data_IF_458401731442
#
_entry.id   IF_458401731442
#
_cell.length_a   1.000
_cell.length_b   1.000
_cell.length_c   1.000
_cell.angle_alpha   90.00
_cell.angle_beta   90.00
_cell.angle_gamma   90.00
#
_symmetry.space_group_name_H-M   'P 1'
#
loop_
_entity.id
_entity.type
_entity.pdbx_description
1 polymer ?
#
# COMPACT_ATOMS: atom_id res chain seq x y z
N UNK A 1 22.59 18.35 -11.55
CA UNK A 1 22.17 19.65 -12.01
C UNK A 1 20.98 20.29 -12.80
N UNK A 2 20.01 19.53 -12.51
CA UNK A 2 18.77 19.85 -12.70
C UNK A 2 17.84 20.39 -11.73
N UNK A 3 18.35 20.39 -10.49
CA UNK A 3 18.01 20.63 -9.22
C UNK A 3 17.78 22.39 -8.68
N UNK A 4 18.59 23.36 -9.71
CA UNK A 4 18.34 24.36 -9.38
C UNK A 4 17.84 25.13 -10.63
N UNK A 5 16.90 24.53 -10.86
CA UNK A 5 16.49 25.47 -12.54
C UNK A 5 14.93 25.67 -12.10
N UNK A 6 14.24 23.96 -11.55
CA UNK A 6 12.65 23.87 -11.11
C UNK A 6 12.58 23.95 -9.92
N UNK A 7 11.65 24.94 -9.68
CA UNK A 7 11.36 25.02 -7.61
C UNK A 7 10.48 23.96 -7.08
N UNK A 8 9.61 23.09 -8.60
CA UNK A 8 8.46 21.83 -8.00
C UNK A 8 9.35 20.56 -7.44
N UNK A 9 10.72 20.43 -7.61
CA UNK A 9 11.59 19.04 -7.74
C UNK A 9 11.92 18.68 -5.95
N UNK A 10 11.33 17.67 -5.54
CA UNK A 10 11.58 17.38 -3.58
C UNK A 10 11.71 15.62 -4.17
N UNK A 11 12.08 15.36 -3.11
CA UNK A 11 13.12 13.86 -3.11
C UNK A 11 13.24 13.42 -4.47
N UNK A 12 12.97 12.48 -4.52
CA UNK A 12 12.83 11.25 -5.83
C UNK A 12 11.77 11.55 -6.92
N UNK A 13 11.83 12.88 -7.64
CA UNK A 13 10.90 13.25 -8.32
C UNK A 13 11.11 12.15 -10.04
N UNK A 14 9.30 12.01 -10.08
CA UNK A 14 9.51 11.44 -11.64
C UNK A 14 9.30 12.89 -12.61
N UNK A 15 10.19 12.21 -13.65
CA UNK A 15 10.51 13.38 -15.34
C UNK A 15 9.03 14.32 -15.44
N UNK A 16 8.32 13.88 -15.14
CA UNK A 16 7.26 14.90 -15.46
C UNK A 16 6.42 16.24 -14.78
N UNK A 17 7.01 16.10 -13.22
CA UNK A 17 7.31 17.13 -12.54
C UNK A 17 8.01 18.83 -13.22
N UNK A 18 9.02 18.09 -13.41
CA UNK A 18 9.40 19.62 -14.13
C UNK A 18 8.98 20.15 -15.06
N UNK A 19 8.42 18.98 -16.04
CA UNK A 19 7.52 19.54 -17.54
C UNK A 19 6.00 19.94 -17.51
N UNK A 20 5.84 19.52 -16.02
CA UNK A 20 4.29 20.94 -15.56
C UNK A 20 5.10 22.04 -15.39
N UNK A 21 5.84 21.52 -14.44
CA UNK A 21 6.96 23.48 -14.27
C UNK A 21 6.99 23.91 -15.16
N UNK A 22 7.57 23.92 -16.25
CA UNK A 22 7.90 24.36 -17.12
C UNK A 22 6.74 24.75 -18.77
N UNK A 23 5.82 23.77 -18.55
CA UNK A 23 4.78 24.24 -19.24
C UNK A 23 3.64 25.00 -18.81
N UNK A 24 3.67 25.47 -17.62
CA UNK A 24 2.94 26.93 -16.57
C UNK A 24 3.65 28.05 -16.50
N UNK A 25 5.37 27.88 -16.65
CA UNK A 25 6.26 29.16 -16.67
C UNK A 25 6.13 29.60 -18.09
N UNK A 26 5.44 28.87 -19.56
CA UNK A 26 5.40 29.29 -20.96
C UNK A 26 4.25 29.69 -20.75
N UNK A 27 3.07 30.15 -19.85
CA UNK A 27 1.86 30.30 -20.06
C UNK A 27 2.16 31.99 -20.20
N UNK A 28 0.72 32.07 -21.14
CA UNK A 28 0.56 33.83 -21.21
C UNK A 28 -0.44 33.68 -20.09
N UNK A 29 -0.80 34.98 -19.68
CA UNK A 29 -1.89 35.42 -18.57
C UNK A 29 -2.87 34.98 -19.13
N UNK A 30 -3.47 33.80 -18.36
CA UNK A 30 -5.10 33.63 -18.50
C UNK A 30 -5.18 31.99 -19.62
N UNK A 31 -3.81 31.93 -20.62
CA UNK A 31 -3.53 30.47 -20.78
C UNK A 31 -3.65 29.18 -19.90
N UNK A 32 -4.20 28.05 -20.69
CA UNK A 32 -3.96 27.15 -20.07
C UNK A 32 -3.46 26.14 -20.29
N UNK A 33 -2.62 25.19 -19.62
CA UNK A 33 -1.96 24.29 -19.38
C UNK A 33 -2.52 22.67 -18.88
N UNK A 34 -2.71 21.35 -19.65
CA UNK A 34 -3.40 20.42 -19.79
C UNK A 34 -1.90 19.50 -20.01
N UNK A 35 -1.91 18.19 -19.16
CA UNK A 35 -1.19 17.14 -19.44
C UNK A 35 -1.52 16.06 -18.96
N UNK A 36 -1.73 14.55 -19.41
CA UNK A 36 -1.87 13.42 -18.69
C UNK A 36 -0.76 12.82 -18.02
N UNK A 37 -1.03 12.46 -16.79
CA UNK A 37 0.13 12.68 -16.08
C UNK A 37 0.09 11.13 -15.31
N UNK A 38 0.50 10.73 -14.53
CA UNK A 38 0.36 9.29 -13.91
C UNK A 38 -0.34 10.40 -12.78
N UNK A 39 -1.15 9.36 -11.90
CA UNK A 39 -2.17 9.55 -11.34
C UNK A 39 -1.30 9.70 -9.15
N UNK A 40 -0.03 9.60 -8.77
CA UNK A 40 0.78 9.62 -8.20
C UNK A 40 0.82 11.54 -8.01
N UNK A 41 0.64 12.26 -9.02
CA UNK A 41 0.85 12.78 -8.78
C UNK A 41 -0.20 14.20 -7.43
N UNK A 42 -1.38 13.41 -7.94
CA UNK A 42 -2.07 13.98 -6.64
C UNK A 42 -1.69 13.73 -5.21
N UNK A 43 -1.15 12.37 -5.11
CA UNK A 43 -1.07 12.35 -3.75
C UNK A 43 0.39 11.91 -3.21
N UNK A 44 1.45 11.58 -3.91
CA UNK A 44 3.02 11.35 -3.60
C UNK A 44 3.38 12.53 -2.99
N UNK A 45 4.38 12.08 -1.86
CA UNK A 45 5.50 12.85 -1.41
C UNK A 45 6.26 14.09 -2.73
N UNK A 46 6.93 13.43 -3.71
CA UNK A 46 7.78 14.15 -4.48
C UNK A 46 6.83 14.87 -5.28
N UNK A 47 5.61 14.80 -5.14
CA UNK A 47 5.07 15.58 -6.03
C UNK A 47 4.41 16.80 -5.23
N UNK A 48 4.30 17.17 -4.24
CA UNK A 48 3.96 18.06 -2.89
C UNK A 48 4.55 19.62 -3.54
N UNK A 49 5.93 19.54 -3.83
CA UNK A 49 6.06 21.32 -4.29
C UNK A 49 5.62 21.20 -5.88
N UNK A 50 5.15 21.16 -6.45
CA UNK A 50 4.61 21.28 -7.35
C UNK A 50 3.01 21.65 -7.79
N UNK A 51 1.98 20.21 -6.46
CA UNK A 51 1.16 20.84 -6.06
C UNK A 51 0.45 22.35 -5.24
N UNK A 52 1.51 22.34 -4.46
CA UNK A 52 1.77 23.90 -3.63
C UNK A 52 2.09 25.07 -4.72
N UNK A 53 3.08 25.14 -5.61
CA UNK A 53 3.04 26.08 -6.98
C UNK A 53 1.81 26.11 -7.24
N UNK A 54 0.76 25.43 -8.14
CA UNK A 54 -0.04 24.91 -8.46
C UNK A 54 -1.47 25.21 -8.29
N UNK A 55 -1.61 25.06 -6.76
CA UNK A 55 -2.50 25.83 -5.86
C UNK A 55 -2.65 27.27 -5.42
N UNK A 56 -1.42 27.68 -5.35
CA UNK A 56 -1.23 29.13 -4.56
C UNK A 56 -0.72 30.02 -5.93
N UNK A 57 -0.40 29.59 -6.80
CA UNK A 57 0.16 30.37 -7.78
C UNK A 57 -0.36 30.77 -9.03
N UNK A 58 -1.16 29.07 -9.24
CA UNK A 58 -2.40 29.24 -10.80
C UNK A 58 -3.15 28.74 -9.81
N UNK A 59 -4.64 28.53 -10.97
CA UNK A 59 -6.05 28.28 -10.78
C UNK A 59 -5.87 26.86 -11.23
N UNK A 60 -6.11 25.72 -10.40
CA UNK A 60 -6.50 24.64 -10.75
C UNK A 60 -8.13 24.51 -11.44
N UNK A 61 -8.30 24.24 -12.80
CA UNK A 61 -9.80 24.81 -12.73
C UNK A 61 -10.05 23.39 -13.17
N UNK A 62 -9.37 22.06 -13.38
CA UNK A 62 -10.13 20.82 -13.31
C UNK A 62 -9.53 19.61 -13.30
N UNK A 63 -9.47 18.54 -12.56
CA UNK A 63 -8.81 17.11 -12.91
C UNK A 63 -9.67 15.98 -13.56
N UNK A 64 -9.21 15.66 -14.67
CA UNK A 64 -10.10 14.62 -15.40
C UNK A 64 -9.41 13.56 -14.18
N UNK A 65 -9.76 12.59 -13.81
CA UNK A 65 -9.55 11.40 -12.69
C UNK A 65 -9.72 10.28 -13.67
N UNK A 66 -8.65 9.54 -14.75
CA UNK A 66 -8.98 8.21 -15.12
C UNK A 66 -8.20 7.13 -14.66
N UNK A 67 -7.98 7.37 -13.50
CA UNK A 67 -8.36 5.72 -12.40
C UNK A 67 -9.19 5.07 -12.77
N UNK A 68 -8.54 3.61 -12.90
CA UNK A 68 -9.71 2.34 -13.08
C UNK A 68 -9.68 2.61 -14.88
N UNK A 69 -9.37 3.21 -15.29
CA UNK A 69 -9.61 3.00 -16.57
C UNK A 69 -8.17 2.95 -17.49
N UNK A 70 -7.68 1.97 -18.61
CA UNK A 70 -6.48 1.79 -19.17
C UNK A 70 -6.93 2.72 -20.26
N UNK A 71 -5.67 3.48 -20.22
CA UNK A 71 -5.79 4.35 -21.05
C UNK A 71 -4.64 4.34 -22.40
N UNK A 72 -3.35 3.25 -21.88
CA UNK A 72 -2.14 3.10 -22.74
C UNK A 72 -2.27 1.51 -22.75
N UNK A 73 -2.21 0.80 -23.76
CA UNK A 73 -1.99 -0.86 -24.15
C UNK A 73 -1.20 -1.24 -22.72
N UNK A 74 -0.12 -0.41 -23.79
CA UNK A 74 1.21 -1.16 -22.50
C UNK A 74 1.62 -0.88 -21.48
N UNK A 75 0.72 -0.20 -20.78
CA UNK A 75 1.16 0.60 -19.60
C UNK A 75 -0.02 0.06 -18.45
N UNK A 76 0.59 0.14 -17.28
CA UNK A 76 -0.49 -0.28 -15.83
C UNK A 76 -0.22 0.94 -14.66
N UNK A 77 -0.17 2.12 -15.40
CA UNK A 77 0.06 3.23 -14.46
C UNK A 77 -1.32 3.85 -14.46
N UNK A 78 -2.18 4.20 -13.50
CA UNK A 78 -3.27 5.13 -13.16
C UNK A 78 -3.12 6.58 -13.51
N UNK A 79 -3.61 7.00 -14.60
CA UNK A 79 -3.62 8.41 -15.09
C UNK A 79 -4.74 9.34 -14.64
N UNK A 80 -4.02 10.95 -14.52
CA UNK A 80 -4.97 11.82 -14.22
C UNK A 80 -5.11 12.99 -15.12
N UNK A 81 -5.41 13.71 -15.37
CA UNK A 81 -5.24 15.18 -16.54
C UNK A 81 -5.92 16.25 -15.96
N UNK A 82 -4.86 16.83 -15.18
CA UNK A 82 -5.19 18.38 -14.40
C UNK A 82 -5.41 19.27 -15.72
N UNK A 83 -6.37 20.58 -15.51
CA UNK A 83 -6.14 21.70 -16.67
C UNK A 83 -6.35 22.69 -15.35
N UNK A 84 -5.12 23.58 -15.52
CA UNK A 84 -3.94 24.61 -14.73
C UNK A 84 -4.05 26.13 -15.85
N UNK A 85 -4.83 27.08 -15.25
CA UNK A 85 -5.04 28.23 -15.62
C UNK A 85 -3.98 29.32 -15.35
N UNK A 86 -3.44 30.08 -15.68
CA UNK A 86 -2.53 31.29 -15.54
C UNK A 86 -3.09 32.36 -15.13
N UNK A 87 -3.79 32.15 -13.57
CA UNK A 87 -4.55 33.20 -13.44
C UNK A 87 -4.50 32.99 -11.77
N UNK A 88 -5.39 34.09 -10.81
CA UNK A 88 -4.93 33.99 -9.26
C UNK A 88 -6.05 32.81 -9.09
N UNK A 89 -5.78 31.62 -8.32
CA UNK A 89 -6.74 30.66 -8.11
C UNK A 89 -7.72 31.18 -7.50
N UNK A 90 -9.06 30.19 -8.20
CA UNK A 90 -10.66 30.33 -7.79
C UNK A 90 -11.38 29.13 -7.27
N UNK A 91 -12.57 29.98 -6.80
CA UNK A 91 -13.08 29.15 -5.34
C UNK A 91 -13.67 27.36 -5.59
N UNK A 92 -13.69 26.90 -7.45
CA UNK A 92 -14.34 26.18 -7.75
C UNK A 92 -13.68 25.70 -8.69
N UNK A 93 -13.13 24.30 -8.41
CA UNK A 93 -12.22 22.86 -8.96
C UNK A 93 -13.39 22.08 -9.03
N UNK A 94 -13.41 21.96 -11.02
CA UNK A 94 -13.80 20.86 -11.42
C UNK A 94 -13.54 19.25 -10.93
N UNK A 95 -14.17 18.24 -10.86
CA UNK A 95 -13.50 17.09 -10.55
C UNK A 95 -14.34 15.64 -11.85
N UNK A 96 -13.70 15.21 -12.59
CA UNK A 96 -14.23 14.45 -13.83
C UNK A 96 -13.86 13.33 -13.72
N UNK A 97 -14.71 12.33 -13.15
CA UNK A 97 -14.47 10.78 -13.35
C UNK A 97 -14.27 10.13 -14.57
N UNK A 98 -13.71 9.18 -14.93
CA UNK A 98 -13.65 8.46 -16.36
C UNK A 98 -13.63 7.01 -15.72
N UNK A 99 -15.21 5.85 -16.20
CA UNK A 99 -15.00 4.72 -15.87
C UNK A 99 -15.54 3.89 -16.91
N UNK A 100 -15.00 2.99 -17.35
CA UNK A 100 -15.19 1.81 -18.36
C UNK A 100 -15.89 2.43 -19.50
N UNK A 101 -15.30 3.25 -20.13
CA UNK A 101 -15.87 3.63 -21.59
C UNK A 101 -17.30 4.87 -21.28
N UNK A 102 -17.63 5.18 -20.06
CA UNK A 102 -18.68 5.81 -19.51
C UNK A 102 -18.06 6.88 -19.24
N UNK A 103 -18.68 8.33 -19.59
CA UNK A 103 -18.29 9.50 -19.40
C UNK A 103 -19.20 9.83 -17.86
N UNK A 104 -19.16 9.39 -16.62
CA UNK A 104 -19.63 10.28 -15.61
C UNK A 104 -19.16 11.37 -15.30
N UNK A 105 -19.67 12.28 -15.84
CA UNK A 105 -19.59 14.25 -15.28
C UNK A 105 -20.03 13.77 -13.98
N UNK A 106 -19.36 13.78 -12.92
CA UNK A 106 -19.61 14.00 -11.71
C UNK A 106 -18.94 15.23 -11.51
N UNK A 107 -20.11 17.25 -11.40
CA UNK A 107 -18.90 17.77 -10.67
C UNK A 107 -19.17 18.19 -9.65
N UNK A 108 -17.76 17.57 -8.54
CA UNK A 108 -17.27 17.89 -7.43
C UNK A 108 -16.90 19.58 -7.54
N UNK A 109 -18.03 20.06 -6.69
CA UNK A 109 -17.50 21.64 -6.78
C UNK A 109 -16.72 21.49 -5.45
N UNK A 110 -15.59 21.71 -5.41
CA UNK A 110 -14.40 21.74 -4.40
C UNK A 110 -13.75 22.66 -4.14
N UNK A 111 -13.94 23.87 -3.08
CA UNK A 111 -12.60 25.28 -3.01
C UNK A 111 -11.37 24.43 -2.94
N UNK A 112 -10.52 25.86 -3.39
CA UNK A 112 -9.06 25.58 -3.39
C UNK A 112 -8.33 25.15 -1.76
N UNK A 113 -9.53 25.46 -0.66
CA UNK A 113 -9.03 25.60 0.67
C UNK A 113 -9.47 23.92 0.80
N UNK A 114 -10.54 23.51 0.28
CA UNK A 114 -10.69 21.90 0.85
C UNK A 114 -9.57 21.18 0.17
N UNK A 115 -8.84 21.48 -0.70
CA UNK A 115 -7.32 20.90 -1.31
C UNK A 115 -6.40 21.15 -0.21
N UNK A 116 -6.78 22.43 0.48
CA UNK A 116 -5.89 22.27 1.07
C UNK A 116 -5.46 22.05 2.92
N UNK A 117 -6.42 20.89 2.79
CA UNK A 117 -6.93 20.36 4.17
C UNK A 117 -5.96 19.52 4.99
N UNK A 118 -4.88 18.95 4.16
CA UNK A 118 -3.28 18.36 4.40
C UNK A 118 -2.27 19.54 4.09
N UNK A 119 -2.09 20.69 4.78
CA UNK A 119 -1.24 21.85 4.41
C UNK A 119 -0.38 21.40 4.49
N UNK A 120 0.40 20.16 5.10
CA UNK A 120 1.89 19.63 5.40
C UNK A 120 2.08 18.75 3.84
N UNK A 121 1.39 18.23 3.57
CA UNK A 121 1.64 17.55 1.96
C UNK A 121 0.91 17.74 0.75
N UNK A 122 0.10 18.86 0.77
CA UNK A 122 -0.79 19.13 -0.62
C UNK A 122 -1.80 18.39 -1.41
N UNK A 123 -2.20 17.16 -0.39
CA UNK A 123 -2.83 15.93 -1.22
C UNK A 123 -3.78 16.51 -2.16
N UNK A 124 -4.04 16.27 -2.82
CA UNK A 124 -5.34 16.64 -4.00
C UNK A 124 -6.01 15.12 -4.21
N UNK A 125 -7.24 15.35 -2.92
CA UNK A 125 -8.40 14.48 -2.66
C UNK A 125 -8.97 14.33 -3.50
N UNK A 126 -9.27 13.37 -4.69
CA UNK A 126 -10.48 13.32 -5.93
C UNK A 126 -11.79 12.70 -5.43
N UNK A 127 -11.98 11.91 -4.24
CA UNK A 127 -13.25 11.26 -4.20
C UNK A 127 -13.88 12.11 -3.67
N UNK A 128 -15.46 11.39 -3.91
CA UNK A 128 -16.18 12.32 -3.00
C UNK A 128 -16.84 12.42 -1.50
N UNK A 129 -16.20 11.48 -1.01
CA UNK A 129 -16.26 11.76 0.94
C UNK A 129 -15.41 12.13 1.29
N UNK A 130 -15.98 12.81 2.59
CA UNK A 130 -14.98 13.35 3.68
C UNK A 130 -13.80 11.44 3.70
N UNK A 131 -13.04 12.05 3.90
CA UNK A 131 -12.09 10.56 3.96
C UNK A 131 -12.16 9.66 5.51
N UNK A 132 -13.04 8.43 5.21
CA UNK A 132 -13.05 7.35 5.82
C UNK A 132 -12.56 7.59 7.47
N UNK A 133 -10.90 8.00 7.01
CA UNK A 133 -9.57 8.06 8.02
C UNK A 133 -10.73 9.24 9.60
N UNK A 134 -11.18 10.26 8.85
CA UNK A 134 -12.29 11.36 10.19
C UNK A 134 -13.11 10.19 10.70
N UNK A 135 -13.76 8.88 10.42
CA UNK A 135 -15.22 8.56 10.99
C UNK A 135 -14.51 7.01 11.75
N UNK A 136 -12.92 6.87 11.85
CA UNK A 136 -12.32 5.93 12.15
C UNK A 136 -10.84 6.41 12.93
N UNK A 137 -11.11 7.81 12.94
CA UNK A 137 -9.91 8.45 14.07
C UNK A 137 -9.83 7.74 14.91
N UNK A 138 -10.50 7.85 15.93
CA UNK A 138 -10.54 6.60 17.54
C UNK A 138 -9.94 5.33 17.53
N UNK A 139 -10.10 4.34 15.85
CA UNK A 139 -10.25 3.25 16.23
C UNK A 139 -8.46 2.73 16.28
N UNK A 140 -8.12 2.20 16.65
CA UNK A 140 -6.71 1.25 16.02
C UNK A 140 -6.61 1.15 14.95
N UNK A 141 -5.11 1.23 14.51
CA UNK A 141 -5.12 0.66 13.32
C UNK A 141 -3.77 -0.52 12.89
N UNK A 142 -4.12 -1.10 11.72
CA UNK A 142 -3.13 -2.47 11.97
C UNK A 142 -1.48 -2.28 12.44
N UNK A 143 -0.96 -1.14 12.33
CA UNK A 143 0.07 -0.98 13.09
C UNK A 143 0.58 -0.96 14.12
N UNK A 144 -0.69 -0.79 15.21
CA UNK A 144 -0.86 -1.25 16.59
C UNK A 144 -0.63 -2.25 17.06
N UNK A 145 -1.11 -3.33 16.10
CA UNK A 145 -0.94 -4.97 16.17
C UNK A 145 0.33 -5.35 15.66
N UNK A 146 0.54 -4.67 14.11
CA UNK A 146 1.51 -5.23 13.81
C UNK A 146 2.61 -4.77 13.44
N UNK A 147 3.79 -5.22 13.35
CA UNK A 147 4.97 -4.86 12.54
C UNK A 147 5.08 -5.09 11.32
N UNK A 148 4.64 -3.96 10.03
CA UNK A 148 4.26 -4.45 8.58
C UNK A 148 5.66 -4.01 8.46
N UNK A 149 6.10 -5.19 7.36
CA UNK A 149 7.46 -5.09 6.44
C UNK A 149 7.42 -5.77 5.21
N UNK A 150 8.43 -4.97 4.09
CA UNK A 150 8.33 -5.69 2.97
C UNK A 150 9.34 -7.01 3.17
N UNK A 151 9.27 -7.61 2.29
CA UNK A 151 10.17 -8.85 2.44
C UNK A 151 11.79 -8.08 1.48
N UNK A 152 12.70 -9.45 1.55
CA UNK A 152 14.10 -9.18 0.97
C UNK A 152 14.38 -8.96 -0.84
N UNK A 153 15.13 -8.53 -0.95
CA UNK A 153 15.55 -7.88 -2.40
C UNK A 153 16.71 -9.20 -2.69
N UNK A 154 16.06 -9.76 -3.83
CA UNK A 154 16.83 -11.14 -4.11
C UNK A 154 18.01 -10.68 -5.24
N UNK A 155 18.97 -9.12 -4.74
CA UNK A 155 19.84 -9.15 -6.10
C UNK A 155 21.25 -8.53 -5.01
N UNK A 156 22.46 -9.52 -5.25
CA UNK A 156 23.71 -8.74 -4.97
C UNK A 156 23.54 -7.13 -4.29
N UNK A 157 23.68 -7.05 -3.32
CA UNK A 157 24.31 -5.80 -2.54
C UNK A 157 25.58 -5.42 -3.52
N UNK A 158 25.34 -4.13 -3.98
CA UNK A 158 25.99 -3.07 -4.59
C UNK A 158 27.09 -2.84 -3.71
N UNK A 159 27.40 -2.60 -2.35
CA UNK A 159 28.03 -2.45 -1.95
C UNK A 159 29.25 -3.72 -1.25
N UNK A 160 28.52 -4.74 -1.55
CA UNK A 160 29.09 -6.05 -1.06
C UNK A 160 29.78 -6.99 -2.15
N UNK A 161 28.91 -7.34 -3.24
CA UNK A 161 29.14 -7.86 -4.50
C UNK A 161 28.40 -7.18 -4.94
N UNK A 162 28.55 -5.99 -6.64
CA UNK A 162 27.99 -5.77 -7.33
C UNK A 162 27.80 -6.90 -8.55
N UNK A 163 26.59 -7.41 -8.88
CA UNK A 163 26.22 -7.58 -9.96
C UNK A 163 26.25 -9.64 -10.33
N UNK A 164 26.90 -9.52 -8.86
CA UNK A 164 27.19 -10.78 -8.76
C UNK A 164 26.52 -12.28 -9.16
N UNK A 165 25.34 -12.23 -8.74
CA UNK A 165 24.07 -12.71 -9.11
C UNK A 165 22.61 -11.94 -9.32
N UNK A 166 21.58 -12.28 -9.38
CA UNK A 166 20.37 -12.42 -9.69
C UNK A 166 19.29 -12.89 -9.13
N UNK A 167 18.10 -12.69 -8.99
CA UNK A 167 16.77 -13.25 -8.57
C UNK A 167 16.74 -14.91 -9.11
N UNK A 168 17.22 -14.63 -10.16
CA UNK A 168 16.89 -16.27 -10.77
C UNK A 168 17.73 -17.41 -10.73
N UNK A 169 19.08 -16.75 -9.84
CA UNK A 169 20.24 -17.55 -10.00
C UNK A 169 20.18 -18.16 -7.84
N UNK A 170 19.04 -17.49 -7.48
CA UNK A 170 18.91 -17.77 -6.08
C UNK A 170 17.28 -18.89 -5.88
N UNK A 171 17.00 -19.10 -7.28
CA UNK A 171 15.71 -19.86 -7.18
C UNK A 171 14.95 -20.82 -7.52
N UNK A 172 15.17 -22.07 -7.18
CA UNK A 172 14.42 -23.40 -7.41
C UNK A 172 13.17 -23.67 -7.38
N UNK A 173 12.60 -24.85 -8.34
CA UNK A 173 11.17 -25.56 -8.45
C UNK A 173 11.22 -26.70 -7.47
N UNK A 174 12.80 -27.13 -7.54
CA UNK A 174 12.60 -28.20 -6.80
C UNK A 174 13.75 -28.10 -5.36
N UNK A 175 13.17 -28.79 -3.74
CA UNK A 175 13.76 -28.54 -2.97
C UNK A 175 15.12 -29.27 -3.05
N UNK A 176 16.40 -28.72 -2.62
CA UNK A 176 17.78 -29.54 -2.24
C UNK A 176 18.18 -28.95 -1.35
N UNK A 177 19.81 -29.22 -1.20
CA UNK A 177 20.43 -28.67 0.04
C UNK A 177 21.14 -27.29 0.04
N UNK A 178 21.05 -26.57 -1.13
CA UNK A 178 21.12 -25.28 -1.30
C UNK A 178 20.12 -24.65 -1.28
N UNK A 179 18.71 -25.20 -1.73
CA UNK A 179 18.03 -24.34 -1.85
C UNK A 179 16.56 -25.33 -0.77
N UNK A 180 16.69 -24.71 0.50
CA UNK A 180 16.43 -25.58 1.83
C UNK A 180 15.50 -24.66 1.90
N UNK A 181 14.59 -23.72 1.92
CA UNK A 181 14.03 -22.73 2.36
C UNK A 181 12.41 -22.31 1.39
N UNK A 182 11.06 -22.76 1.22
CA UNK A 182 10.35 -22.00 0.97
C UNK A 182 9.89 -20.63 0.58
N UNK A 183 9.66 -20.40 -0.78
CA UNK A 183 9.82 -19.23 -1.10
C UNK A 183 8.94 -19.09 -1.72
N UNK A 184 7.95 -17.58 -1.97
CA UNK A 184 7.14 -16.96 -2.56
C UNK A 184 7.26 -15.97 -2.73
N UNK A 185 6.32 -15.14 -3.88
CA UNK A 185 6.10 -14.47 -4.51
C UNK A 185 4.90 -13.38 -4.53
N UNK A 186 4.56 -11.91 -5.08
CA UNK A 186 3.04 -11.37 -4.77
C UNK A 186 2.40 -12.67 -5.60
N UNK A 187 2.61 -12.60 -7.08
CA UNK A 187 1.86 -14.00 -8.11
C UNK A 187 1.81 -15.15 -7.62
N UNK A 188 1.92 -15.49 -6.08
CA UNK A 188 1.92 -16.80 -5.92
C UNK A 188 0.86 -17.39 -4.85
N UNK A 189 0.31 -15.98 -4.30
CA UNK A 189 -0.92 -16.00 -3.24
C UNK A 189 -2.20 -14.88 -4.06
N UNK A 190 -3.13 -15.55 -3.20
CA UNK A 190 -4.89 -15.25 -3.33
C UNK A 190 -5.04 -15.28 -2.26
N UNK A 191 -6.69 -14.42 -1.83
CA UNK A 191 -6.94 -14.55 -0.93
C UNK A 191 -7.07 -15.72 0.29
N UNK A 192 -6.89 -15.99 1.03
CA UNK A 192 -6.98 -17.13 1.88
C UNK A 192 -5.46 -18.48 1.90
N UNK A 193 -4.68 -18.50 0.20
CA UNK A 193 -4.26 -19.51 -0.22
C UNK A 193 -2.86 -18.58 -0.90
N UNK A 194 -1.91 -19.64 -0.90
CA UNK A 194 -0.86 -20.04 -1.33
C UNK A 194 -0.74 -20.83 -2.21
N UNK A 195 -1.09 -20.32 -4.01
CA UNK A 195 -1.01 -20.80 -5.06
C UNK A 195 -0.06 -21.77 -5.68
N UNK A 196 1.74 -21.22 -5.24
CA UNK A 196 2.85 -22.15 -5.91
C UNK A 196 4.25 -21.61 -5.11
N UNK A 197 4.53 -22.72 -4.69
CA UNK A 197 5.77 -22.52 -3.26
C UNK A 197 7.00 -23.19 -4.33
N UNK A 198 8.22 -22.05 -4.22
CA UNK A 198 9.85 -22.32 -4.98
C UNK A 198 10.66 -22.30 -3.51
N UNK A 199 11.70 -22.94 -3.93
CA UNK A 199 12.12 -22.51 -2.75
C UNK A 199 13.97 -21.92 -3.09
N UNK A 200 14.24 -21.30 -1.99
CA UNK A 200 15.59 -20.23 -1.96
C UNK A 200 16.57 -21.26 -2.02
N UNK A 201 17.80 -20.52 -1.98
CA UNK A 201 19.05 -20.61 -1.30
C UNK A 201 19.04 -20.12 -0.48
N UNK A 202 19.85 -20.95 0.51
CA UNK A 202 20.15 -20.45 1.98
C UNK A 202 20.95 -20.77 2.79
N UNK A 203 21.40 -20.10 3.54
CA UNK A 203 22.57 -20.35 4.57
C UNK A 203 23.71 -20.40 4.05
N UNK A 204 24.04 -20.11 2.39
CA UNK A 204 25.23 -20.21 1.45
C UNK A 204 25.79 -19.06 2.00
N UNK A 205 26.95 -18.89 0.96
CA UNK A 205 28.14 -17.87 1.13
C UNK A 205 27.45 -16.62 0.93
N UNK A 206 26.51 -16.48 -0.18
CA UNK A 206 25.58 -15.14 -0.67
C UNK A 206 24.43 -15.22 -0.15
N UNK A 207 23.49 -16.03 0.39
CA UNK A 207 22.20 -15.85 1.27
C UNK A 207 21.92 -16.64 2.70
N UNK A 208 21.42 -15.37 3.39
CA UNK A 208 21.26 -14.16 3.02
C UNK A 208 22.17 -12.83 3.16
N UNK A 209 23.37 -13.55 3.43
CA UNK A 209 24.18 -12.38 3.79
C UNK A 209 24.66 -11.10 3.18
N UNK A 210 24.94 -11.79 1.21
CA UNK A 210 25.04 -10.86 0.42
C UNK A 210 24.25 -10.29 -0.30
N UNK A 211 22.60 -10.15 0.09
CA UNK A 211 21.44 -9.64 -0.54
C UNK A 211 21.47 -8.24 -0.54
N UNK A 212 20.98 -7.89 -1.62
CA UNK A 212 20.72 -6.15 -1.63
C UNK A 212 20.06 -5.06 -0.53
N UNK A 213 19.46 -6.30 0.16
CA UNK A 213 18.41 -5.88 1.17
C UNK A 213 17.71 -7.14 2.19
N UNK A 214 18.66 -7.54 3.05
CA UNK A 214 18.67 -8.54 3.78
C UNK A 214 17.85 -8.14 4.69
N UNK A 215 16.68 -9.10 5.24
CA UNK A 215 15.66 -8.45 6.22
C UNK A 215 16.23 -9.48 7.42
N UNK A 216 15.62 -9.15 8.64
CA UNK A 216 16.01 -9.74 9.63
C UNK A 216 15.83 -11.09 9.71
N UNK A 217 16.27 -12.30 9.96
CA UNK A 217 15.88 -13.20 9.56
C UNK A 217 14.47 -14.00 10.94
N UNK A 218 14.28 -13.29 12.11
CA UNK A 218 13.06 -13.69 13.04
C UNK A 218 11.64 -12.99 11.84
N UNK A 219 11.44 -12.35 11.19
CA UNK A 219 10.67 -11.76 10.59
C UNK A 219 9.87 -13.11 10.02
N UNK A 220 10.92 -14.11 9.24
CA UNK A 220 10.55 -14.93 8.14
C UNK A 220 10.25 -16.09 9.54
N UNK A 221 10.92 -16.25 10.52
CA UNK A 221 10.73 -17.69 11.32
C UNK A 221 9.41 -17.26 12.32
N UNK A 222 8.45 -16.18 11.95
CA UNK A 222 7.53 -16.55 13.20
C UNK A 222 6.04 -16.60 12.34
N UNK A 223 4.67 -16.74 13.26
CA UNK A 223 3.44 -16.56 12.44
C UNK A 223 3.39 -15.11 11.71
N UNK A 224 2.62 -15.28 10.68
CA UNK A 224 2.88 -13.53 9.92
C UNK A 224 1.33 -13.95 9.08
N UNK A 225 0.59 -12.85 8.96
CA UNK A 225 -0.31 -12.31 7.58
C UNK A 225 0.72 -12.19 6.52
N UNK A 226 0.71 -12.70 4.95
CA UNK A 226 1.10 -12.45 4.20
C UNK A 226 0.55 -11.81 3.02
N UNK A 227 0.65 -10.03 2.54
CA UNK A 227 0.01 -9.22 1.76
C UNK A 227 0.50 -9.10 0.69
N UNK A 228 -0.12 -9.01 -0.72
CA UNK A 228 0.67 -8.36 -1.94
C UNK A 228 0.59 -6.86 -1.72
N UNK A 229 0.90 -6.14 -3.05
CA UNK A 229 1.53 -5.19 -2.66
C UNK A 229 1.00 -4.17 -3.80
N UNK A 230 0.04 -4.61 -4.74
CA UNK A 230 -0.86 -4.33 -6.25
C UNK A 230 -2.27 -4.90 -6.18
N UNK A 231 -3.00 -3.92 -6.57
CA UNK A 231 -4.24 -4.29 -6.86
C UNK A 231 -5.24 -4.47 -5.77
N UNK A 232 -5.99 -5.35 -5.54
CA UNK A 232 -7.21 -5.54 -4.59
C UNK A 232 -5.74 -6.48 -3.83
N UNK A 233 -6.45 -5.99 -2.10
CA UNK A 233 -5.74 -6.89 -1.27
C UNK A 233 -5.92 -8.30 -0.99
N UNK A 234 -5.11 -8.71 -1.40
CA UNK A 234 -5.22 -10.56 -1.31
C UNK A 234 -4.26 -10.64 0.07
N UNK A 235 -4.77 -11.43 0.99
CA UNK A 235 -3.87 -11.83 2.30
C UNK A 235 -4.29 -13.12 2.75
N UNK A 236 -3.00 -13.78 3.45
CA UNK A 236 -3.11 -15.38 3.54
C UNK A 236 -2.07 -15.12 5.19
N UNK A 237 -2.45 -16.36 5.56
CA UNK A 237 -1.77 -16.54 6.68
C UNK A 237 -0.75 -17.91 6.50
N UNK A 238 0.53 -17.26 7.22
CA UNK A 238 1.49 -18.10 7.12
C UNK A 238 2.43 -18.64 8.84
N UNK A 239 1.85 -19.68 9.40
CA UNK A 239 1.92 -20.53 10.65
C UNK A 239 3.05 -21.75 10.86
N UNK A 240 3.13 -22.23 9.73
CA UNK A 240 3.56 -23.42 9.90
C UNK A 240 4.97 -23.47 9.45
N UNK A 241 4.77 -22.79 7.55
CA UNK A 241 5.63 -23.10 6.85
C UNK A 241 6.83 -22.30 6.37
N UNK A 242 6.81 -21.36 7.54
CA UNK A 242 7.99 -19.81 8.18
C UNK A 242 8.42 -19.35 6.72
N UNK A 243 6.97 -18.91 5.14
CA UNK A 243 7.77 -18.62 4.08
C UNK A 243 8.82 -17.48 3.57
N UNK A 244 9.88 -17.38 3.19
CA UNK A 244 10.28 -16.32 2.78
C UNK A 244 9.64 -15.91 1.55
N UNK A 245 9.74 -14.30 1.49
CA UNK A 245 9.10 -13.63 0.47
C UNK A 245 10.00 -12.20 0.33
N UNK A 246 9.59 -12.26 -0.99
CA UNK A 246 10.57 -10.61 -1.30
C UNK A 246 9.38 -9.59 -1.59
N UNK A 247 10.46 -8.43 -1.88
CA UNK A 247 10.15 -6.78 -1.97
C UNK A 247 8.61 -6.80 -2.67
N UNK A 248 8.11 -8.02 -3.45
CA UNK A 248 6.91 -7.55 -3.83
C UNK A 248 5.38 -7.92 -2.82
N UNK A 249 5.81 -8.67 -1.48
CA UNK A 249 5.20 -9.00 -0.61
C UNK A 249 5.40 -8.20 0.64
N UNK A 250 4.08 -7.81 1.22
CA UNK A 250 4.12 -7.16 2.79
C UNK A 250 3.67 -8.73 3.53
N UNK A 251 4.72 -8.85 5.15
CA UNK A 251 4.27 -9.30 6.07
C UNK A 251 4.07 -8.58 6.97
N UNK A 252 2.61 -9.08 7.85
CA UNK A 252 2.30 -8.35 8.94
C UNK A 252 2.11 -9.19 10.19
N UNK A 253 3.11 -8.86 10.70
CA UNK A 253 3.86 -9.78 12.58
C UNK A 253 3.47 -9.14 13.54
N UNK A 254 2.45 -10.07 14.28
CA UNK A 254 1.89 -9.55 15.94
C UNK A 254 3.35 -8.94 16.71
N UNK A 255 3.35 -8.03 17.05
CA UNK A 255 4.54 -7.18 18.08
C UNK A 255 4.70 -7.84 19.06
N UNK A 256 3.91 -9.04 19.58
CA UNK A 256 4.12 -9.75 20.78
C UNK A 256 4.94 -10.67 20.15
N UNK A 257 5.06 -11.54 19.45
CA UNK A 257 5.75 -12.00 18.73
C UNK A 257 6.88 -11.96 17.95
N UNK A 258 7.36 -10.33 18.05
CA UNK A 258 8.78 -9.96 17.86
C UNK A 258 9.19 -9.72 19.46
N UNK A 259 8.68 -9.91 20.36
CA UNK A 259 9.08 -9.42 21.80
C UNK A 259 11.03 -9.77 22.01
N UNK A 260 11.45 -8.91 22.32
CA UNK A 260 12.91 -9.00 23.11
C UNK A 260 13.53 -8.66 21.34
N UNK A 261 13.49 -9.03 20.10
CA UNK A 261 13.86 -8.88 19.08
C UNK A 261 14.13 -7.05 18.75
N UNK A 262 15.14 -6.81 18.68
CA UNK A 262 16.04 -5.65 18.57
C UNK A 262 17.21 -5.54 17.30
N UNK A 263 16.04 -4.57 16.59
CA UNK A 263 16.94 -4.85 15.15
C UNK A 263 17.17 -2.93 14.79
N UNK A 264 17.73 -2.75 13.70
CA UNK A 264 17.36 -1.33 13.26
C UNK A 264 16.37 -1.16 12.59
N UNK A 265 15.80 -1.90 11.62
CA UNK A 265 14.50 -1.73 11.24
C UNK A 265 13.06 -1.21 11.74
N UNK A 266 13.37 -2.70 12.73
CA UNK A 266 12.46 -2.53 13.99
C UNK A 266 11.79 -1.20 14.89
N UNK A 267 13.63 -0.72 15.00
CA UNK A 267 13.52 0.82 16.08
C UNK A 267 13.35 1.99 15.07
N UNK A 268 13.43 2.19 13.69
CA UNK A 268 13.39 2.92 12.72
C UNK A 268 11.91 3.19 12.35
N UNK A 269 11.16 1.97 12.34
CA UNK A 269 9.38 1.56 12.39
C UNK A 269 8.72 2.14 13.47
N UNK A 270 9.35 2.01 14.44
CA UNK A 270 8.81 2.28 16.12
C UNK A 270 9.00 4.43 15.92
N UNK A 271 9.97 4.88 15.70
CA UNK A 271 10.13 6.12 15.89
C UNK A 271 9.30 6.43 14.66
N UNK A 272 9.36 6.07 13.61
CA UNK A 272 8.38 6.58 12.22
C UNK A 272 7.29 6.74 12.22
N UNK A 273 6.37 5.96 12.39
CA UNK A 273 5.27 5.12 12.13
C UNK A 273 4.10 4.82 13.28
N UNK A 274 4.77 4.86 14.79
CA UNK A 274 3.46 3.71 15.94
C UNK A 274 3.63 5.26 16.71
N UNK A 275 2.41 5.03 17.05
CA UNK A 275 1.61 5.76 17.76
C UNK A 275 1.89 5.61 19.56
N UNK A 276 1.99 4.62 19.82
CA UNK A 276 2.37 3.90 21.06
C UNK A 276 3.81 3.27 20.75
N UNK A 277 4.12 3.32 22.59
CA UNK A 277 5.42 2.53 22.73
C UNK A 277 5.37 1.14 22.26
N UNK A 278 6.89 0.53 22.64
CA UNK A 278 7.09 -1.00 22.23
C UNK A 278 5.88 -2.22 23.28
N UNK A 279 6.50 -1.53 24.39
CA UNK A 279 5.37 -2.55 25.50
C UNK A 279 4.12 -2.41 25.20
N UNK A 280 3.29 -0.77 25.26
CA UNK A 280 1.58 -0.95 24.62
C UNK A 280 1.60 -1.61 23.40
N UNK A 281 2.09 -1.89 22.52
CA UNK A 281 2.19 -2.40 21.11
C UNK A 281 2.27 -3.82 21.39
N UNK A 282 2.87 -4.73 21.99
CA UNK A 282 3.39 -5.65 22.42
C UNK A 282 1.88 -6.39 23.56
N UNK A 283 1.47 -5.34 24.24
CA UNK A 283 0.64 -5.95 24.80
C UNK A 283 -1.07 -5.46 23.99
N UNK A 284 -1.07 -4.28 23.25
CA UNK A 284 -2.44 -4.29 22.63
C UNK A 284 -2.52 -5.73 21.44
N UNK A 285 -1.14 -6.01 21.03
CA UNK A 285 -1.32 -7.17 19.95
C UNK A 285 -1.37 -8.47 20.91
N UNK A 286 -1.34 -8.39 22.15
CA UNK A 286 -1.81 -9.84 22.82
C UNK A 286 -3.65 -10.06 23.02
N UNK A 287 -4.12 -9.05 22.36
CA UNK A 287 -5.46 -8.79 22.78
C UNK A 287 -5.89 -9.19 21.34
N UNK A 288 -5.29 -9.54 20.33
CA UNK A 288 -5.94 -9.81 18.64
C UNK A 288 -5.39 -11.18 18.26
N UNK A 289 -7.13 -11.71 17.64
CA UNK A 289 -6.53 -13.17 16.67
C UNK A 289 -6.03 -12.87 15.55
N UNK A 290 -4.62 -14.11 14.68
CA UNK A 290 -4.40 -13.52 13.62
C UNK A 290 -5.27 -13.76 13.02
N UNK A 291 -6.34 -14.85 12.94
CA UNK A 291 -7.34 -15.43 11.95
C UNK A 291 -8.50 -14.38 11.66
N UNK A 292 -8.76 -13.55 13.09
CA UNK A 292 -9.38 -12.33 12.97
C UNK A 292 -9.05 -11.64 12.03
N UNK A 293 -7.85 -10.81 12.52
CA UNK A 293 -7.31 -10.08 11.43
C UNK A 293 -6.95 -10.06 9.69
N UNK A 294 -6.82 -11.74 9.77
CA UNK A 294 -7.19 -12.18 8.27
C UNK A 294 -8.48 -12.07 7.94
N UNK A 295 -9.39 -11.89 8.35
CA UNK A 295 -10.39 -12.04 7.78
C UNK A 295 -11.30 -10.85 7.93
N UNK A 296 -10.72 -9.50 8.70
CA UNK A 296 -11.22 -8.14 8.71
C UNK A 296 -10.46 -7.59 7.29
N UNK A 297 -8.80 -7.82 6.92
CA UNK A 297 -7.86 -8.17 5.62
C UNK A 297 -8.60 -8.58 4.55
N UNK A 298 -8.99 -9.28 4.59
CA UNK A 298 -9.92 -10.01 2.98
C UNK A 298 -11.21 -9.95 3.18
N UNK A 299 -12.24 -8.86 3.94
CA UNK A 299 -13.44 -8.24 4.01
C UNK A 299 -13.44 -7.30 2.83
N UNK A 300 -14.36 -7.33 2.05
CA UNK A 300 -14.96 -5.89 1.27
C UNK A 300 -14.86 -4.52 1.94
N UNK A 301 -14.84 -4.36 3.02
CA UNK A 301 -14.93 -2.94 3.48
C UNK A 301 -12.97 -2.83 3.83
N UNK A 302 -12.21 -3.83 4.13
CA UNK A 302 -11.02 -3.36 3.96
C UNK A 302 -10.55 -3.05 2.12
N UNK A 303 -10.88 -3.33 1.34
CA UNK A 303 -10.82 -3.38 -0.06
C UNK A 303 -11.41 -1.60 -0.21
N UNK A 304 -12.52 -1.12 0.46
CA UNK A 304 -13.33 0.17 0.27
C UNK A 304 -11.78 0.91 1.07
N UNK A 305 -11.80 0.68 2.18
CA UNK A 305 -10.97 1.47 2.76
C UNK A 305 -9.32 1.48 2.43
N UNK A 306 -9.25 0.73 1.70
CA UNK A 306 -7.21 0.64 1.02
C UNK A 306 -7.78 1.55 -0.12
N UNK A 307 -8.85 1.47 -0.77
CA UNK A 307 -9.38 2.10 -2.08
C UNK A 307 -9.82 3.81 -2.08
N UNK A 308 -9.57 4.15 -0.82
CA UNK A 308 -9.92 5.11 -0.56
C UNK A 308 -8.43 5.89 0.21
N UNK A 309 -7.76 5.43 0.97
CA UNK A 309 -6.49 5.52 1.09
C UNK A 309 -5.51 5.69 0.36
N UNK A 310 -5.88 4.76 -0.95
CA UNK A 310 -4.68 4.84 -2.45
C UNK A 310 -5.34 6.41 -2.98
N UNK A 311 -6.30 6.61 -3.19
CA UNK A 311 -6.76 7.46 -3.80
C UNK A 311 -6.64 7.14 -5.27
N UNK A 312 -7.00 6.13 -5.48
CA UNK A 312 -7.04 5.46 -6.47
C UNK A 312 -5.32 5.16 -7.04
N UNK A 313 -4.36 5.03 -6.64
CA UNK A 313 -3.32 4.31 -6.45
C UNK A 313 -3.50 2.80 -7.58
N UNK A 314 -2.95 2.17 -7.91
CA UNK A 314 -3.03 0.63 -7.97
C UNK A 314 -1.84 0.03 -6.74
N UNK A 315 -0.44 0.84 -6.63
CA UNK A 315 -0.08 0.39 -5.63
C UNK A 315 -0.63 0.25 -4.08
N UNK A 316 -0.69 -0.09 -3.01
CA UNK A 316 -0.40 -0.92 -1.79
C UNK A 316 1.02 -0.55 -1.45
N UNK A 317 1.05 1.17 -0.58
CA UNK A 317 2.50 1.08 -0.02
C UNK A 317 2.00 0.80 1.69
N UNK A 318 3.20 0.39 2.37
CA UNK A 318 3.00 0.21 3.94
C UNK A 318 2.31 1.26 4.91
N UNK A 319 2.52 2.08 4.24
CA UNK A 319 1.76 2.77 5.50
C UNK A 319 0.09 2.87 5.11
N UNK A 320 -0.71 2.57 4.23
CA UNK A 320 -2.25 2.14 3.54
C UNK A 320 -2.32 0.85 4.51
N UNK A 321 -1.30 0.00 4.49
CA UNK A 321 -1.53 -1.15 5.64
C UNK A 321 -1.79 -0.44 6.73
N UNK A 322 -0.71 -0.16 7.19
CA UNK A 322 0.00 0.46 8.69
C UNK A 322 -1.62 1.30 8.91
N UNK A 323 -1.90 1.85 8.47
CA UNK A 323 -3.47 2.83 8.85
C UNK A 323 -4.75 2.36 8.63
N UNK A 324 -5.06 1.57 8.29
CA UNK A 324 -6.15 0.27 8.28
C UNK A 324 -6.55 0.20 9.56
N UNK A 325 -7.74 0.96 9.99
CA UNK A 325 -8.37 0.71 11.24
C UNK A 325 -8.92 -0.75 11.25
N UNK A 326 -9.02 -0.84 12.58
CA UNK A 326 -8.93 -2.34 12.85
C UNK A 326 -9.85 -2.11 14.48
N UNK A 327 -11.58 -2.74 14.44
CA UNK A 327 -12.12 -2.93 15.32
C UNK A 327 -11.52 -3.47 16.36
N UNK A 328 -11.38 -3.62 17.74
CA UNK A 328 -11.13 -4.76 18.58
C UNK A 328 -12.61 -4.74 19.30
N UNK A 329 -13.13 -5.82 19.05
CA UNK A 329 -14.63 -6.21 20.00
C UNK A 329 -13.77 -7.42 20.48
N UNK A 330 -14.72 -7.73 21.87
CA UNK A 330 -14.57 -8.64 22.63
C UNK A 330 -14.09 -10.33 21.94
N UNK A 331 -13.37 -10.83 22.88
CA UNK A 331 -12.76 -12.48 22.00
C UNK A 331 -13.58 -13.31 21.27
N UNK A 332 -15.09 -13.35 22.24
CA UNK A 332 -15.82 -14.11 21.56
C UNK A 332 -16.19 -14.01 20.21
N UNK A 333 -16.14 -12.74 19.84
CA UNK A 333 -16.83 -11.92 18.62
C UNK A 333 -15.43 -11.98 17.51
N UNK A 334 -14.24 -11.96 18.16
CA UNK A 334 -13.24 -12.21 17.23
C UNK A 334 -13.08 -13.49 16.88
N UNK A 335 -12.95 -14.34 18.16
CA UNK A 335 -13.16 -15.94 17.63
C UNK A 335 -14.35 -16.84 16.50
N UNK A 336 -15.38 -16.26 16.59
CA UNK A 336 -16.53 -16.53 15.48
C UNK A 336 -16.35 -16.16 14.05
N UNK A 337 -15.65 -14.88 14.14
CA UNK A 337 -15.27 -14.00 12.65
C UNK A 337 -14.17 -14.94 12.61
N UNK A 338 -12.59 -15.09 12.98
CA UNK A 338 -11.62 -16.11 12.99
C UNK A 338 -11.66 -17.12 12.50
N UNK A 339 -13.06 -18.00 12.85
CA UNK A 339 -13.41 -19.36 12.96
C UNK A 339 -14.24 -19.42 11.06
N UNK A 340 -14.45 -19.12 10.97
CA UNK A 340 -15.16 -18.19 9.24
C UNK A 340 -13.98 -18.37 8.83
N UNK A 341 -12.82 -17.71 8.87
CA UNK A 341 -11.59 -17.86 8.53
C UNK A 341 -10.74 -18.63 8.18
N UNK A 342 -10.84 -19.51 9.19
CA UNK A 342 -10.55 -20.48 8.96
C UNK A 342 -11.23 -22.12 8.19
N UNK A 343 -12.29 -21.73 7.73
CA UNK A 343 -13.44 -22.69 7.66
C UNK A 343 -12.79 -22.57 5.97
N UNK A 344 -12.91 -20.98 5.07
CA UNK A 344 -12.54 -20.31 4.32
C UNK A 344 -11.13 -21.28 3.82
N UNK A 345 -9.98 -21.26 4.76
CA UNK A 345 -8.60 -21.37 4.51
C UNK A 345 -8.89 -22.96 4.12
N UNK A 346 -9.55 -23.92 4.91
CA UNK A 346 -9.95 -25.32 4.50
C UNK A 346 -10.42 -25.70 3.26
N UNK A 347 -11.53 -24.66 2.83
CA UNK A 347 -12.37 -25.26 1.61
C UNK A 347 -11.32 -24.09 0.55
N UNK A 348 -10.69 -23.66 0.46
CA UNK A 348 -9.20 -23.17 -0.71
C UNK A 348 -8.54 -24.36 -0.64
N UNK A 349 -7.90 -24.97 0.35
CA UNK A 349 -6.56 -26.07 0.20
C UNK A 349 -7.42 -27.14 -0.48
N UNK A 350 -8.89 -27.24 -0.98
CA UNK A 350 -9.28 -28.60 -1.57
C UNK A 350 -10.17 -28.02 -2.83
N UNK A 351 -10.00 -26.45 -3.13
CA UNK A 351 -10.32 -25.72 -4.01
C UNK A 351 -12.51 -25.62 -4.08
N UNK A 352 -12.68 -26.02 -3.06
CA UNK A 352 -14.18 -26.07 -2.95
C UNK A 352 -14.39 -24.38 -2.79
N UNK A 353 -15.92 -23.84 -3.08
CA UNK A 353 -16.45 -22.87 -2.63
C UNK A 353 -16.40 -22.88 -1.98
N UNK A 354 -16.57 -21.41 -1.54
CA UNK A 354 -16.39 -20.20 -0.10
C UNK A 354 -17.57 -18.61 -0.25
N UNK A 355 -17.75 -18.99 -1.43
CA UNK A 355 -19.06 -17.64 -1.64
C UNK A 355 -19.97 -17.04 -0.63
N UNK A 356 -20.38 -18.44 0.20
CA UNK A 356 -21.40 -18.41 1.38
C UNK A 356 -21.05 -17.78 2.11
N UNK A 357 -19.53 -18.23 3.29
CA UNK A 357 -18.59 -18.07 3.88
C UNK A 357 -17.87 -16.76 3.81
N UNK A 358 -17.62 -16.12 2.59
CA UNK A 358 -17.22 -15.13 2.35
C UNK A 358 -18.23 -13.83 2.61
N UNK A 359 -19.41 -14.21 2.32
CA UNK A 359 -20.77 -13.38 2.36
C UNK A 359 -21.12 -12.94 3.83
N UNK A 360 -21.40 -14.25 4.75
CA UNK A 360 -21.14 -14.07 6.27
C UNK A 360 -20.09 -13.47 6.84
N UNK A 361 -18.75 -13.69 6.56
CA UNK A 361 -17.75 -12.54 7.28
C UNK A 361 -17.94 -11.71 6.49
N UNK A 362 -18.51 -11.00 5.27
CA UNK A 362 -18.31 -9.79 5.37
C UNK A 362 -19.44 -8.73 5.85
N UNK A 363 -20.75 -9.08 6.35
CA UNK A 363 -21.85 -9.01 7.42
C UNK A 363 -21.34 -9.12 8.88
N UNK A 364 -20.74 -9.97 9.01
CA UNK A 364 -19.67 -9.83 10.27
C UNK A 364 -19.38 -8.38 10.16
N UNK A 365 -18.33 -8.61 10.04
CA UNK A 365 -17.14 -7.28 9.54
C UNK A 365 -17.71 -6.31 9.57
N UNK A 366 -18.78 -5.58 8.57
CA UNK A 366 -19.42 -4.35 8.34
C UNK A 366 -19.92 -4.24 9.68
N UNK A 367 -21.01 -4.82 9.90
CA UNK A 367 -21.38 -4.20 11.53
C UNK A 367 -20.28 -3.75 12.85
N UNK A 368 -19.13 -3.96 12.76
CA UNK A 368 -17.84 -3.58 13.47
C UNK A 368 -17.24 -2.40 13.28
N UNK A 369 -18.11 -1.90 11.59
CA UNK A 369 -17.45 -0.24 11.13
C UNK A 369 -18.96 0.68 11.32
N UNK A 370 -19.93 -0.32 12.35
CA UNK A 370 -20.84 0.90 12.08
C UNK A 370 -21.29 1.93 13.44
#
# INVERSE_FOLDING_TARGET
>A
MASNKYKSLNEKWDLYIPFIELGLQLLCTNGTFSMIVPYPLTNQKYGKKLRKIITEEYCLLEITDLNGTKVFENATVSNCIPFVQNCLPKEELRITHFFEGKTIQEVLRKSPETLKQDEKDYIWNLTREERTGTRFANMNVLGDFCYISKGMVLNANENVEKGAFKKEDLISDVYDKIHSRKYIEAKDIDKYQVKRVRYLEWNTERCPDKLSRPTFRELYDCSKLILNCLGTINVTIDKEEYFLHNHSIYCAVLWKDLKDINNKSISSSIKKFCRYNRIEMETLSGKVDLYYLLAILNSSIADELLADQRGGDYHIYPEHIRNLPIPLPEKEVQKNIGNIAKEILQRRKVNADYSDLQEELDKMVASLYQ
#
